data_IF_565168910909
#
_entry.id   IF_565168910909
#
_cell.length_a   1.000
_cell.length_b   1.000
_cell.length_c   1.000
_cell.angle_alpha   90.00
_cell.angle_beta   90.00
_cell.angle_gamma   90.00
#
_symmetry.space_group_name_H-M   'P 1'
#
loop_
_entity.id
_entity.type
_entity.pdbx_description
1 polymer ?
#
# COMPACT_ATOMS: atom_id res chain seq x y z
N UNK A 1 -42.87 -14.13 4.96
CA UNK A 1 -42.55 -13.68 3.74
C UNK A 1 -42.45 -12.74 3.45
N UNK A 2 -41.35 -12.71 2.92
CA UNK A 2 -40.48 -10.94 2.51
C UNK A 2 -41.44 -10.33 1.97
N UNK A 3 -41.88 -8.96 2.44
CA UNK A 3 -42.82 -8.03 1.87
C UNK A 3 -42.43 -7.35 0.46
N UNK A 4 -43.20 -7.19 -0.53
CA UNK A 4 -42.42 -6.10 -1.98
C UNK A 4 -41.47 -5.16 -1.51
N UNK A 5 -42.37 -4.25 -0.10
CA UNK A 5 -41.97 -3.48 0.25
C UNK A 5 -40.38 -3.23 0.72
N UNK A 6 -39.55 -4.51 1.17
CA UNK A 6 -38.73 -4.82 1.58
C UNK A 6 -37.80 -4.95 0.32
N UNK A 7 -38.30 -5.64 -0.52
CA UNK A 7 -37.08 -6.07 -1.49
C UNK A 7 -37.07 -4.76 -2.22
N UNK A 8 -37.92 -4.08 -2.55
CA UNK A 8 -37.93 -2.60 -2.96
C UNK A 8 -37.11 -1.13 -2.35
N UNK A 9 -37.30 -1.48 -1.00
CA UNK A 9 -36.47 -0.68 -0.27
C UNK A 9 -34.25 -1.25 -0.10
N UNK A 10 -34.35 -3.11 -0.51
CA UNK A 10 -33.01 -3.38 -0.74
C UNK A 10 -32.71 -2.49 -1.85
N UNK A 11 -33.62 -2.63 -2.95
CA UNK A 11 -33.15 -2.35 -4.20
C UNK A 11 -32.50 -1.16 -4.14
N UNK A 12 -33.16 -0.18 -3.27
CA UNK A 12 -32.43 1.02 -3.36
C UNK A 12 -31.57 1.86 -2.89
N UNK A 13 -31.11 0.40 -1.47
CA UNK A 13 -30.15 0.39 -0.50
C UNK A 13 -28.71 0.29 -1.68
N UNK A 14 -29.43 -0.87 -1.86
CA UNK A 14 -27.89 -1.51 -3.48
C UNK A 14 -27.27 -0.86 -4.59
N UNK A 15 -28.70 0.29 -4.78
CA UNK A 15 -28.26 1.19 -5.97
C UNK A 15 -27.57 2.33 -5.45
N UNK A 16 -27.99 2.92 -4.17
CA UNK A 16 -26.32 4.05 -3.91
C UNK A 16 -25.56 3.26 -3.60
N UNK A 17 -25.86 2.42 -2.64
CA UNK A 17 -24.19 1.41 -2.68
C UNK A 17 -22.98 1.42 -3.92
N UNK A 18 -24.10 1.20 -4.99
CA UNK A 18 -23.42 1.13 -5.82
C UNK A 18 -22.97 2.10 -6.31
N UNK A 19 -23.52 3.24 -6.55
CA UNK A 19 -23.07 4.53 -6.87
C UNK A 19 -21.92 5.29 -6.11
N UNK A 20 -21.74 4.91 -5.29
CA UNK A 20 -20.71 5.60 -3.89
C UNK A 20 -20.02 4.42 -4.01
N UNK A 21 -19.64 3.15 -4.74
CA UNK A 21 -18.47 2.18 -5.10
C UNK A 21 -17.35 3.15 -6.04
N UNK A 22 -18.70 3.01 -7.33
CA UNK A 22 -18.04 3.39 -8.18
C UNK A 22 -17.36 4.81 -8.55
N UNK A 23 -18.23 5.58 -7.65
CA UNK A 23 -16.95 6.98 -7.35
C UNK A 23 -16.02 6.69 -6.62
N UNK A 24 -15.62 5.67 -5.07
CA UNK A 24 -14.79 5.74 -5.04
C UNK A 24 -13.54 5.01 -5.78
N UNK A 25 -14.10 4.02 -6.99
CA UNK A 25 -13.67 3.55 -7.67
C UNK A 25 -12.40 4.73 -8.44
N UNK A 26 -13.62 5.63 -9.37
CA UNK A 26 -12.58 6.99 -10.24
C UNK A 26 -11.66 7.54 -8.97
N UNK A 27 -12.28 7.99 -7.86
CA UNK A 27 -11.19 9.00 -6.88
C UNK A 27 -9.62 8.05 -6.81
N UNK A 28 -9.58 6.41 -6.39
CA UNK A 28 -8.74 5.62 -6.12
C UNK A 28 -8.01 5.51 -7.70
N UNK A 29 -8.69 5.96 -9.04
CA UNK A 29 -7.99 5.76 -10.41
C UNK A 29 -6.90 6.52 -10.40
N UNK A 30 -7.64 7.65 -9.96
CA UNK A 30 -6.74 9.75 -10.04
C UNK A 30 -5.86 9.73 -9.03
N UNK A 31 -5.86 8.97 -7.83
CA UNK A 31 -5.07 9.25 -6.83
C UNK A 31 -3.76 8.21 -7.10
N UNK A 32 -3.99 6.97 -7.30
CA UNK A 32 -3.24 5.81 -8.35
C UNK A 32 -1.96 6.49 -9.51
N UNK A 33 -2.95 7.62 -10.36
CA UNK A 33 -2.06 8.21 -11.42
C UNK A 33 -1.31 9.30 -10.78
N UNK A 34 -1.59 9.83 -9.81
CA UNK A 34 -0.65 10.66 -9.53
C UNK A 34 0.46 10.38 -8.59
N UNK A 35 0.11 9.33 -7.66
CA UNK A 35 1.12 8.56 -7.07
C UNK A 35 2.47 7.87 -8.38
N UNK A 36 2.02 7.08 -9.21
CA UNK A 36 2.53 6.98 -10.50
C UNK A 36 3.64 8.13 -11.19
N UNK A 37 2.71 9.01 -11.13
CA UNK A 37 3.43 10.28 -11.98
C UNK A 37 4.46 10.64 -10.78
N UNK A 38 4.54 10.81 -9.44
CA UNK A 38 5.52 11.27 -8.55
C UNK A 38 6.91 10.48 -8.28
N UNK A 39 6.06 8.97 -8.36
CA UNK A 39 7.11 7.42 -7.86
C UNK A 39 8.26 7.62 -9.73
N UNK A 40 7.42 8.17 -10.63
CA UNK A 40 7.92 8.46 -12.01
C UNK A 40 9.27 9.36 -12.07
N UNK A 41 8.83 10.36 -11.53
CA UNK A 41 9.28 11.62 -11.80
C UNK A 41 10.48 12.03 -10.66
N UNK A 42 10.86 10.74 -9.93
CA UNK A 42 11.82 10.69 -8.93
C UNK A 42 12.62 10.24 -10.02
N UNK A 43 12.81 9.36 -10.75
CA UNK A 43 13.26 7.85 -11.60
C UNK A 43 15.16 8.60 -11.83
N UNK A 44 14.87 9.92 -13.03
CA UNK A 44 16.03 10.50 -13.50
C UNK A 44 17.65 10.35 -12.20
N UNK A 45 16.74 11.40 -10.94
CA UNK A 45 17.30 11.42 -10.09
C UNK A 45 18.19 9.92 -9.18
N UNK A 46 17.33 9.40 -9.11
CA UNK A 46 17.33 8.00 -8.45
C UNK A 46 19.01 7.75 -9.14
N UNK A 47 18.90 7.54 -10.53
CA UNK A 47 19.51 7.19 -11.23
C UNK A 47 21.28 7.38 -11.46
N UNK A 48 20.66 8.95 -11.27
CA UNK A 48 22.12 9.58 -11.43
C UNK A 48 22.94 9.45 -9.45
N UNK A 49 22.25 9.28 -8.81
CA UNK A 49 22.44 9.13 -7.31
C UNK A 49 23.28 7.91 -7.25
N UNK A 50 22.34 6.58 -7.89
CA UNK A 50 23.53 5.36 -7.92
C UNK A 50 24.53 5.72 -8.56
N UNK A 51 24.68 6.21 -9.60
CA UNK A 51 25.72 6.12 -11.05
C UNK A 51 26.83 7.01 -9.96
N UNK A 52 26.65 8.10 -9.05
CA UNK A 52 27.52 8.50 -8.07
C UNK A 52 28.20 7.52 -6.66
N UNK A 53 26.62 6.18 -6.11
CA UNK A 53 26.82 5.97 -5.04
C UNK A 53 28.14 4.80 -5.24
N UNK A 54 27.46 3.99 -6.19
CA UNK A 54 28.47 3.26 -7.05
C UNK A 54 30.10 3.58 -7.36
N UNK A 55 30.14 4.81 -8.11
CA UNK A 55 31.79 5.30 -8.19
C UNK A 55 32.08 5.62 -6.39
N UNK A 56 31.63 5.94 -6.07
CA UNK A 56 31.97 6.08 -4.13
C UNK A 56 32.66 5.02 -4.06
N UNK A 57 31.75 3.88 -3.83
CA UNK A 57 31.81 2.40 -3.32
C UNK A 57 33.32 1.97 -3.47
N UNK A 58 33.49 2.22 -5.30
CA UNK A 58 35.15 1.80 -5.85
C UNK A 58 36.25 2.86 -5.05
N UNK A 59 35.86 3.71 -4.40
CA UNK A 59 37.43 4.99 -3.94
C UNK A 59 36.86 4.89 -2.59
N UNK A 60 36.17 4.23 -1.57
CA UNK A 60 35.92 4.37 -0.44
C UNK A 60 36.25 2.75 0.06
N UNK A 61 36.79 2.72 1.46
CA UNK A 61 36.28 1.29 2.26
C UNK A 61 35.01 1.42 2.83
N UNK A 62 33.96 0.43 2.13
CA UNK A 62 32.87 0.02 2.72
C UNK A 62 32.22 0.05 4.45
N UNK A 63 33.58 -0.85 5.16
CA UNK A 63 33.62 -1.07 6.37
C UNK A 63 33.28 0.18 7.47
N UNK A 64 33.95 1.52 7.01
CA UNK A 64 34.69 2.79 7.73
C UNK A 64 33.08 2.94 7.78
N UNK A 65 32.02 3.08 7.25
CA UNK A 65 31.07 3.88 7.15
C UNK A 65 29.55 3.01 7.82
N UNK A 66 29.79 3.54 9.18
CA UNK A 66 28.54 2.98 10.06
C UNK A 66 27.29 2.77 9.80
N UNK A 67 26.63 3.37 8.37
CA UNK A 67 25.19 2.86 7.94
C UNK A 67 26.10 1.76 6.68
N UNK A 68 26.66 1.02 6.53
CA UNK A 68 26.65 -0.14 5.89
C UNK A 68 27.61 -1.52 6.77
N UNK A 69 27.86 -0.78 7.88
CA UNK A 69 28.67 -1.91 8.61
C UNK A 69 27.54 -3.19 9.23
N UNK A 70 27.61 -4.22 8.52
CA UNK A 70 26.82 -5.48 9.17
C UNK A 70 26.91 -6.18 10.05
N UNK A 71 25.96 -6.42 11.41
CA UNK A 71 26.40 -6.59 13.02
C UNK A 71 25.73 -7.85 12.78
N UNK A 72 26.35 -8.83 13.68
CA UNK A 72 25.09 -9.81 13.88
C UNK A 72 24.01 -9.81 14.90
N UNK A 73 22.91 -9.99 14.12
CA UNK A 73 21.37 -9.55 14.73
C UNK A 73 20.78 -10.45 15.57
N UNK A 74 21.07 -9.20 16.57
CA UNK A 74 20.48 -9.32 17.92
C UNK A 74 18.55 -8.82 17.74
N UNK A 75 18.98 -7.82 17.57
CA UNK A 75 17.54 -6.68 17.72
C UNK A 75 17.33 -6.74 15.86
N UNK A 76 16.09 -6.86 15.12
CA UNK A 76 15.63 -6.23 14.17
C UNK A 76 14.48 -4.95 14.08
N UNK A 77 14.31 -4.12 13.40
CA UNK A 77 13.50 -2.86 13.42
C UNK A 77 12.95 -2.84 12.22
N UNK A 78 11.27 -2.82 11.95
CA UNK A 78 10.44 -3.13 10.99
C UNK A 78 9.59 -2.28 10.92
N UNK A 79 10.34 -1.23 9.85
CA UNK A 79 9.19 -0.06 9.35
C UNK A 79 7.58 -0.77 8.67
N UNK A 80 6.39 -0.77 9.24
CA UNK A 80 5.65 -1.21 8.16
C UNK A 80 4.88 0.27 7.51
N UNK A 81 4.55 0.13 6.39
CA UNK A 81 4.02 0.79 5.57
C UNK A 81 2.57 0.10 5.13
N UNK A 82 1.64 0.79 5.99
CA UNK A 82 0.20 0.40 6.03
C UNK A 82 -1.02 1.61 5.23
N UNK A 83 -2.01 1.35 5.19
CA UNK A 83 -3.25 2.01 4.36
C UNK A 83 -3.85 2.61 5.87
N UNK A 84 -4.10 4.14 5.77
CA UNK A 84 -4.80 4.39 6.96
C UNK A 84 -6.63 4.28 7.13
N UNK A 85 -7.24 4.18 6.00
CA UNK A 85 -8.65 3.53 5.27
C UNK A 85 -8.70 1.93 4.67
N UNK A 86 -9.55 1.76 4.74
CA UNK A 86 -10.11 0.49 4.87
C UNK A 86 -10.14 -0.09 2.93
N UNK A 87 -11.10 -0.93 2.36
CA UNK A 87 -11.82 -0.94 1.40
C UNK A 87 -10.86 -1.38 0.11
N UNK A 88 -9.43 -1.90 0.84
CA UNK A 88 -8.22 -1.95 -0.40
C UNK A 88 -8.54 -3.48 -0.64
N UNK A 89 -9.05 -4.37 -0.40
CA UNK A 89 -9.39 -6.13 -0.80
C UNK A 89 -8.93 -6.52 0.41
N UNK A 90 -7.31 -7.55 -0.17
CA UNK A 90 -6.75 -8.18 1.21
C UNK A 90 -5.25 -7.65 1.43
N UNK A 91 -4.93 -6.46 0.24
CA UNK A 91 -3.92 -5.92 0.62
C UNK A 91 -3.25 -5.77 1.87
N UNK A 92 -3.86 -4.92 2.98
CA UNK A 92 -3.54 -5.20 4.74
C UNK A 92 -3.58 -5.91 4.93
N UNK A 93 -4.48 -7.38 4.68
CA UNK A 93 -4.59 -8.55 5.66
C UNK A 93 -3.23 -9.51 5.09
N UNK A 94 -2.48 -9.42 3.58
CA UNK A 94 -1.21 -10.15 3.33
C UNK A 94 0.27 -9.48 3.88
N UNK A 95 -0.05 -8.11 4.11
CA UNK A 95 1.24 -7.34 4.75
C UNK A 95 1.15 -7.87 6.20
N UNK A 96 -0.34 -8.19 6.69
CA UNK A 96 0.00 -8.23 8.36
C UNK A 96 0.59 -9.46 8.58
N UNK A 97 0.27 -10.67 7.32
CA UNK A 97 0.32 -12.02 7.43
C UNK A 97 1.61 -11.97 7.58
N UNK A 98 2.40 -11.06 6.61
CA UNK A 98 3.96 -10.82 6.73
C UNK A 98 4.74 -10.70 7.78
N UNK A 99 3.84 -9.30 8.59
CA UNK A 99 4.52 -8.88 9.67
C UNK A 99 3.97 -10.25 10.75
N UNK A 100 2.89 -10.91 10.92
CA UNK A 100 3.24 -12.07 12.19
C UNK A 100 4.48 -13.15 11.81
N UNK A 101 5.13 -13.08 10.90
CA UNK A 101 6.11 -13.68 11.29
C UNK A 101 7.31 -13.45 11.50
N UNK A 102 7.51 -11.90 12.11
CA UNK A 102 8.54 -11.70 12.89
C UNK A 102 8.65 -12.08 14.21
N UNK A 103 9.61 -12.46 14.72
CA UNK A 103 9.57 -12.84 16.13
C UNK A 103 9.49 -11.64 16.89
N UNK A 104 8.56 -11.67 17.79
CA UNK A 104 8.13 -10.67 18.35
C UNK A 104 8.84 -10.05 19.51
N UNK A 105 10.10 -11.11 19.93
CA UNK A 105 11.03 -10.76 21.29
C UNK A 105 11.92 -9.95 20.62
N UNK A 106 12.50 -10.55 19.29
CA UNK A 106 13.64 -9.35 18.71
C UNK A 106 12.78 -8.41 17.73
N UNK A 107 11.89 -8.40 17.36
CA UNK A 107 11.84 -7.23 16.17
C UNK A 107 10.62 -5.97 17.58
N UNK A 108 11.34 -4.59 17.13
CA UNK A 108 10.52 -3.60 17.48
C UNK A 108 9.89 -3.27 15.88
N UNK A 109 8.71 -2.60 15.95
CA UNK A 109 8.19 -2.42 15.02
C UNK A 109 7.91 -0.24 14.78
N UNK A 110 8.00 0.24 13.81
CA UNK A 110 7.88 1.53 13.40
C UNK A 110 7.04 1.53 12.67
N UNK A 111 5.49 2.02 12.58
CA UNK A 111 4.35 2.06 11.64
C UNK A 111 3.81 3.40 10.96
N UNK A 112 3.61 3.62 9.62
CA UNK A 112 2.60 4.30 9.12
C UNK A 112 1.51 3.93 8.63
N UNK A 113 0.24 4.69 8.88
CA UNK A 113 -0.89 4.19 8.99
C UNK A 113 -1.77 3.53 9.71
N UNK A 114 -3.04 4.02 10.13
CA UNK A 114 -3.40 4.12 10.92
C UNK A 114 -4.00 2.07 11.08
N UNK A 115 -4.24 1.38 10.04
CA UNK A 115 -4.44 0.31 9.86
C UNK A 115 -3.16 -1.04 10.30
N UNK A 116 -1.94 -0.61 10.29
CA UNK A 116 -0.72 -0.99 11.26
C UNK A 116 -0.47 -0.72 12.38
N UNK A 117 -1.46 0.40 12.74
CA UNK A 117 -0.63 0.81 14.23
C UNK A 117 -1.77 -0.35 15.04
N UNK A 118 -3.38 -0.50 14.35
CA UNK A 118 -4.26 -0.91 15.21
C UNK A 118 -3.92 -2.72 14.89
N UNK A 119 -2.98 -2.79 13.93
CA UNK A 119 -2.54 -4.35 14.27
C UNK A 119 -1.72 -4.74 15.20
N UNK A 120 -0.56 -3.95 15.38
CA UNK A 120 0.13 -4.05 16.54
C UNK A 120 -0.16 -3.64 17.77
N UNK A 121 -1.18 -2.76 17.79
CA UNK A 121 -1.69 -2.96 19.14
C UNK A 121 -2.59 -4.02 19.80
N UNK A 122 -2.90 -4.66 18.78
CA UNK A 122 -4.44 -5.32 19.07
C UNK A 122 -3.18 -6.80 19.20
N UNK A 123 -2.06 -7.18 18.55
CA UNK A 123 -0.82 -7.95 18.76
C UNK A 123 -0.10 -7.99 19.81
N UNK A 124 -0.09 -6.92 20.68
CA UNK A 124 0.92 -6.39 22.07
C UNK A 124 2.31 -6.83 21.67
N UNK A 125 2.84 -6.32 20.19
CA UNK A 125 3.89 -6.40 19.92
C UNK A 125 4.68 -4.78 20.05
N UNK A 126 6.16 -4.58 20.11
CA UNK A 126 7.09 -3.90 21.09
C UNK A 126 6.84 -2.37 19.55
N UNK A 127 6.16 -1.41 19.61
CA UNK A 127 5.56 -0.01 18.91
C UNK A 127 6.36 1.29 19.73
N UNK A 128 7.49 1.32 18.83
CA UNK A 128 8.48 2.35 19.09
C UNK A 128 7.95 3.82 18.53
N UNK A 129 7.46 3.52 17.09
CA UNK A 129 6.99 5.27 16.89
C UNK A 129 6.00 4.77 15.90
N UNK A 130 4.76 5.66 15.69
CA UNK A 130 3.76 5.89 14.86
C UNK A 130 3.88 7.22 14.09
N UNK A 131 4.15 7.35 12.79
CA UNK A 131 3.82 8.43 11.58
C UNK A 131 2.59 8.41 11.07
N UNK A 132 2.43 9.56 11.04
CA UNK A 132 0.91 9.88 10.07
C UNK A 132 1.57 10.48 8.61
N UNK A 133 0.96 10.51 7.68
CA UNK A 133 1.51 10.54 6.23
C UNK A 133 0.35 10.88 5.50
N UNK A 134 0.02 12.28 4.79
CA UNK A 134 -0.48 12.40 3.99
C UNK A 134 -1.18 11.80 2.50
N UNK A 135 -2.10 11.49 2.22
CA UNK A 135 -2.53 10.83 0.74
C UNK A 135 -1.23 11.20 0.10
N UNK A 136 -1.26 12.10 -0.18
CA UNK A 136 0.03 12.24 -1.30
C UNK A 136 0.98 13.09 -0.60
N UNK A 137 1.92 12.22 0.22
CA UNK A 137 3.40 12.54 0.94
C UNK A 137 4.44 13.20 0.40
N UNK A 138 4.99 14.48 0.45
CA UNK A 138 6.39 14.98 0.47
C UNK A 138 7.32 14.51 0.81
N UNK A 139 8.16 14.23 -0.05
CA UNK A 139 9.75 13.92 0.26
C UNK A 139 10.06 14.55 1.89
N UNK A 140 10.02 15.77 1.90
CA UNK A 140 9.83 16.29 3.60
C UNK A 140 8.93 15.46 4.61
N UNK A 141 7.93 15.05 4.37
CA UNK A 141 7.14 14.26 5.22
C UNK A 141 7.64 12.85 5.45
N UNK A 142 8.30 12.13 4.88
CA UNK A 142 9.48 10.87 4.58
C UNK A 142 10.57 10.97 5.81
N UNK A 143 10.89 12.57 5.56
CA UNK A 143 12.42 12.33 5.86
C UNK A 143 12.61 11.80 7.60
N UNK A 144 11.39 12.16 8.37
CA UNK A 144 12.02 11.89 9.86
C UNK A 144 11.24 10.43 9.84
N UNK A 145 10.73 9.74 9.20
CA UNK A 145 10.59 8.34 9.11
C UNK A 145 11.96 7.76 9.32
N UNK A 146 12.79 8.12 8.14
CA UNK A 146 14.11 7.84 7.97
C UNK A 146 15.24 8.23 9.11
N UNK A 147 15.00 9.35 8.86
CA UNK A 147 16.20 9.51 10.42
C UNK A 147 15.80 9.27 11.45
N UNK A 148 14.49 8.50 12.62
CA UNK A 148 14.29 8.06 13.40
C UNK A 148 14.95 6.46 13.68
N UNK A 149 15.10 6.07 11.71
CA UNK A 149 15.31 4.62 11.74
C UNK A 149 16.60 4.49 11.67
N UNK A 150 17.38 5.45 11.12
CA UNK A 150 18.90 5.58 11.13
C UNK A 150 19.81 6.15 12.19
N UNK A 151 18.94 7.05 13.47
CA UNK A 151 19.29 7.30 15.06
C UNK A 151 19.48 5.88 15.62
N UNK A 152 18.41 5.21 14.85
CA UNK A 152 18.32 3.77 15.97
C UNK A 152 19.43 2.86 15.60
N UNK A 153 19.50 2.82 14.92
CA UNK A 153 20.68 1.83 14.19
C UNK A 153 21.95 2.85 14.26
N UNK A 154 22.45 3.91 14.48
CA UNK A 154 23.70 4.41 14.88
C UNK A 154 23.96 4.41 16.39
N UNK A 155 22.85 4.36 17.12
CA UNK A 155 22.43 4.21 18.41
C UNK A 155 22.74 2.87 18.96
N UNK A 156 23.01 1.80 18.15
CA UNK A 156 22.54 0.34 17.98
C UNK A 156 21.62 -0.28 19.06
N UNK A 157 20.89 0.21 19.14
CA UNK A 157 19.71 -0.04 19.59
C UNK A 157 19.03 -1.16 18.93
N UNK A 158 19.69 -1.47 17.75
CA UNK A 158 19.23 -2.62 16.70
C UNK A 158 20.28 -2.73 15.35
N UNK A 159 20.37 -3.67 15.09
CA UNK A 159 21.35 -4.26 14.41
C UNK A 159 21.09 -4.56 12.92
N UNK A 160 19.33 -4.45 12.71
CA UNK A 160 19.06 -4.27 11.19
C UNK A 160 17.62 -3.25 11.40
N UNK A 161 17.41 -2.51 10.16
CA UNK A 161 16.20 -2.02 9.64
C UNK A 161 15.67 -2.50 8.24
N UNK A 162 14.83 -3.17 8.34
CA UNK A 162 14.28 -3.46 7.21
C UNK A 162 11.99 -2.87 7.04
N UNK A 163 12.29 -2.98 5.93
CA UNK A 163 10.93 -2.12 5.46
C UNK A 163 9.78 -3.35 4.95
N UNK A 164 8.56 -3.24 5.48
CA UNK A 164 7.44 -3.99 5.32
C UNK A 164 6.95 -3.42 4.45
N UNK A 165 6.42 -3.48 3.10
CA UNK A 165 5.86 -2.28 2.52
C UNK A 165 4.98 -3.55 1.20
N UNK A 166 4.05 -2.72 0.38
CA UNK A 166 3.09 -3.68 -0.49
C UNK A 166 3.46 -2.76 -2.10
N UNK A 167 4.77 -3.72 -2.38
CA UNK A 167 4.93 -3.07 -3.87
C UNK A 167 4.19 -3.29 -4.90
N UNK A 168 4.07 -2.55 -5.97
CA UNK A 168 3.21 -1.95 -6.99
C UNK A 168 4.08 -2.71 -8.02
N UNK A 169 3.34 -3.91 -8.41
CA UNK A 169 3.75 -4.29 -10.08
C UNK A 169 2.70 -4.33 -11.44
N UNK A 170 2.03 -4.42 -11.00
CA UNK A 170 1.08 -4.16 -11.82
C UNK A 170 -0.97 -3.32 -11.16
N UNK A 171 -1.31 -3.00 -11.97
CA UNK A 171 -3.16 -2.87 -11.16
C UNK A 171 -3.98 -3.80 -11.13
N UNK A 172 -3.48 -4.93 -11.22
CA UNK A 172 -4.10 -6.28 -10.65
C UNK A 172 -3.03 -7.04 -9.50
N UNK A 173 -1.79 -6.69 -9.77
CA UNK A 173 -0.77 -7.37 -8.78
C UNK A 173 -0.31 -6.36 -8.04
N UNK A 174 -0.22 -6.67 -6.52
CA UNK A 174 0.78 -5.77 -5.65
C UNK A 174 1.03 -7.34 -5.09
N UNK A 175 2.49 -7.01 -4.50
CA UNK A 175 2.90 -8.09 -4.13
C UNK A 175 3.52 -7.30 -2.63
N UNK A 176 3.30 -8.02 -1.36
CA UNK A 176 4.43 -7.51 -0.41
C UNK A 176 5.28 -8.17 -0.27
N UNK A 177 6.59 -6.91 0.13
CA UNK A 177 7.93 -7.14 0.08
C UNK A 177 8.36 -6.76 1.35
N UNK A 178 9.69 -7.42 2.49
CA UNK A 178 10.55 -7.54 3.18
C UNK A 178 11.81 -6.70 2.33
N UNK A 179 12.27 -5.72 2.50
CA UNK A 179 13.27 -5.30 2.17
C UNK A 179 14.22 -4.65 3.15
N UNK A 180 15.56 -4.95 3.32
CA UNK A 180 16.34 -4.51 4.35
C UNK A 180 17.01 -3.04 3.82
N UNK A 181 16.60 -2.22 4.84
CA UNK A 181 17.07 -0.91 4.62
C UNK A 181 18.57 -0.42 5.14
N UNK A 182 18.88 -1.05 6.11
CA UNK A 182 20.14 -0.76 6.80
C UNK A 182 20.55 -2.47 7.41
N UNK A 183 21.62 -2.70 7.47
CA UNK A 183 22.96 -2.07 7.01
C UNK A 183 22.59 -1.87 5.52
N UNK A 184 23.08 -1.11 4.34
CA UNK A 184 22.97 -0.99 3.24
C UNK A 184 23.59 -1.77 2.49
N UNK A 185 23.45 -3.19 1.63
CA UNK A 185 23.74 -4.03 1.39
C UNK A 185 24.30 -3.99 0.16
N UNK A 186 23.39 -2.82 -1.00
CA UNK A 186 23.96 -2.81 -2.03
C UNK A 186 22.81 -1.59 -2.68
N UNK A 187 23.51 -0.63 -3.51
CA UNK A 187 22.76 0.78 -4.21
C UNK A 187 22.06 0.19 -5.05
N UNK A 188 20.95 -0.66 -4.77
CA UNK A 188 19.83 -0.92 -5.85
C UNK A 188 18.33 -0.23 -5.02
N UNK A 189 17.95 0.65 -6.51
CA UNK A 189 17.06 1.22 -5.81
C UNK A 189 15.72 0.55 -6.55
N UNK A 190 14.80 0.52 -5.45
CA UNK A 190 13.58 0.08 -5.93
C UNK A 190 13.18 0.23 -7.11
N UNK A 191 12.55 -1.02 -7.86
CA UNK A 191 11.97 -1.04 -9.47
C UNK A 191 11.10 -0.92 -9.01
N UNK A 192 10.41 0.69 -9.53
CA UNK A 192 8.80 0.85 -9.55
C UNK A 192 8.49 0.45 -11.14
N UNK A 193 7.54 -0.52 -11.20
CA UNK A 193 6.87 -0.94 -12.35
C UNK A 193 7.71 -1.92 -13.29
N UNK A 194 6.97 -2.15 -14.30
CA UNK A 194 7.10 -3.14 -15.65
C UNK A 194 8.16 -2.60 -16.53
N UNK A 195 8.91 -1.29 -16.24
CA UNK A 195 9.94 -0.96 -17.64
C UNK A 195 11.08 -2.08 -17.09
N UNK A 196 11.25 -2.45 -18.44
CA UNK A 196 12.12 -2.98 -18.66
C UNK A 196 13.29 -1.79 -18.62
N UNK A 197 14.10 -1.45 -17.61
CA UNK A 197 14.92 -0.60 -17.78
C UNK A 197 16.57 -1.78 -17.78
N UNK A 198 16.68 -1.38 -19.17
CA UNK A 198 18.25 -1.32 -19.59
C UNK A 198 18.66 -1.40 -18.74
N UNK A 199 20.12 -1.46 -18.23
CA UNK A 199 20.95 -1.39 -16.88
C UNK A 199 21.69 -1.09 -18.09
N UNK A 200 21.06 0.29 -18.77
CA UNK A 200 22.80 1.36 -19.07
C UNK A 200 23.82 1.17 -18.08
N UNK A 201 24.78 -0.10 -18.88
CA UNK A 201 25.84 0.05 -18.57
C UNK A 201 26.52 1.36 -17.85
N UNK A 202 27.12 1.57 -16.54
CA UNK A 202 27.49 2.86 -16.01
C UNK A 202 28.93 2.61 -17.17
N UNK A 203 28.98 3.70 -17.97
CA UNK A 203 30.25 3.94 -18.78
C UNK A 203 31.34 4.77 -17.67
N UNK A 204 32.17 3.68 -17.04
CA UNK A 204 33.45 3.34 -16.29
C UNK A 204 33.84 4.47 -16.28
N UNK A 205 34.10 5.34 -17.74
CA UNK A 205 34.85 6.25 -18.60
C UNK A 205 34.50 7.59 -17.67
N UNK A 206 33.45 8.08 -16.85
CA UNK A 206 33.02 9.17 -16.48
C UNK A 206 33.96 9.25 -14.91
N UNK A 207 35.17 10.25 -15.02
CA UNK A 207 35.65 9.95 -13.89
C UNK A 207 35.18 11.31 -12.72
N UNK A 208 34.42 11.17 -11.77
CA UNK A 208 34.27 12.07 -11.03
C UNK A 208 35.22 12.16 -10.01
N UNK A 209 35.18 13.69 -10.12
CA UNK A 209 36.05 14.67 -9.25
C UNK A 209 35.52 14.66 -7.73
N UNK A 210 35.77 14.27 -6.49
CA UNK A 210 34.95 14.56 -5.15
C UNK A 210 35.59 15.64 -4.53
N UNK A 211 35.24 16.47 -3.86
CA UNK A 211 35.74 17.47 -3.27
C UNK A 211 34.74 17.73 -2.08
N UNK A 212 35.76 17.56 -0.48
CA UNK A 212 36.75 18.00 -0.57
C UNK A 212 37.38 16.75 -0.42
N UNK A 213 36.80 15.53 -0.74
CA UNK A 213 37.13 14.10 -0.52
C UNK A 213 35.65 12.84 -0.51
N UNK A 214 36.46 11.52 -1.40
CA UNK A 214 35.05 10.63 -1.32
C UNK A 214 34.69 10.66 -0.36
N UNK A 215 34.91 10.28 0.88
CA UNK A 215 34.67 9.94 2.84
C UNK A 215 33.70 11.33 3.00
N UNK A 216 33.66 12.44 3.12
CA UNK A 216 32.68 13.04 3.28
C UNK A 216 31.63 13.49 2.12
N UNK A 217 31.77 13.30 1.08
CA UNK A 217 31.04 12.98 0.05
C UNK A 217 30.07 11.61 0.30
N UNK A 218 30.35 10.67 0.75
CA UNK A 218 30.00 9.45 1.50
C UNK A 218 28.92 9.82 2.13
N UNK A 219 29.27 10.73 3.30
CA UNK A 219 28.84 10.50 4.47
C UNK A 219 27.62 11.29 4.46
N UNK A 220 27.69 12.42 3.60
CA UNK A 220 26.53 13.43 3.58
C UNK A 220 25.75 12.73 2.69
N UNK A 221 26.03 11.81 1.55
CA UNK A 221 25.12 10.85 0.25
C UNK A 221 24.07 9.88 1.23
N UNK A 222 24.78 9.08 1.93
CA UNK A 222 23.78 8.06 2.38
C UNK A 222 23.15 8.51 3.20
N UNK A 223 23.01 9.03 4.22
CA UNK A 223 21.67 9.69 4.68
C UNK A 223 20.23 10.23 4.13
N UNK A 224 21.23 10.88 3.06
CA UNK A 224 19.87 11.43 1.95
C UNK A 224 19.38 10.15 1.24
N UNK A 225 20.37 9.14 0.72
CA UNK A 225 20.13 7.78 -0.22
C UNK A 225 18.82 7.31 0.25
N UNK A 226 19.38 6.71 1.72
CA UNK A 226 18.18 5.76 2.98
C UNK A 226 16.80 6.51 3.05
N UNK A 227 17.03 7.96 2.97
CA UNK A 227 15.13 9.01 3.14
C UNK A 227 14.71 8.86 2.08
N UNK A 228 15.44 8.60 0.56
CA UNK A 228 14.98 8.72 -0.75
C UNK A 228 14.12 7.86 -0.80
N UNK A 229 14.91 6.44 -0.30
CA UNK A 229 14.59 4.82 -0.21
C UNK A 229 13.29 4.30 0.43
N UNK A 230 13.19 5.42 1.52
CA UNK A 230 12.20 4.95 1.92
C UNK A 230 10.75 5.78 1.67
N UNK A 231 11.37 7.28 0.96
CA UNK A 231 10.02 7.88 0.24
C UNK A 231 9.93 7.29 -0.98
N UNK A 232 10.39 6.31 -1.44
CA UNK A 232 9.99 5.58 -2.51
C UNK A 232 9.46 4.45 -2.68
N UNK A 233 9.58 3.75 -1.27
CA UNK A 233 9.09 2.65 -0.84
C UNK A 233 7.21 3.01 -0.58
N UNK A 234 7.19 4.65 0.17
CA UNK A 234 5.89 5.33 0.62
C UNK A 234 5.38 5.17 -0.43
N UNK A 235 5.73 6.07 -1.78
CA UNK A 235 5.09 6.17 -2.98
C UNK A 235 4.47 5.16 -3.65
N UNK A 236 4.89 3.71 -3.51
CA UNK A 236 5.05 2.55 -4.04
C UNK A 236 3.97 1.98 -3.53
N UNK A 237 3.61 1.65 -2.25
CA UNK A 237 2.96 1.24 -0.91
C UNK A 237 1.39 2.29 -1.30
N UNK A 238 1.58 3.65 -2.07
CA UNK A 238 0.61 4.46 -1.59
C UNK A 238 -0.05 4.20 -3.13
N UNK A 239 0.56 3.73 -4.52
CA UNK A 239 0.33 3.34 -5.89
C UNK A 239 -0.55 2.25 -5.41
N UNK A 240 0.33 1.28 -4.84
CA UNK A 240 -0.63 0.06 -4.66
C UNK A 240 -1.87 -0.10 -3.86
N UNK A 241 -1.75 0.92 -2.56
CA UNK A 241 -3.07 1.19 -1.97
C UNK A 241 -3.98 1.27 -2.66
N UNK A 242 -3.99 2.57 -3.15
CA UNK A 242 -5.06 2.99 -4.67
C UNK A 242 -5.61 2.30 -5.62
N UNK A 243 -4.60 1.70 -6.32
CA UNK A 243 -4.90 0.31 -6.97
C UNK A 243 -5.61 -0.57 -7.05
N UNK A 244 -5.11 -1.52 -5.58
CA UNK A 244 -6.04 -2.38 -4.74
C UNK A 244 -7.73 -2.09 -4.28
N UNK A 245 -7.43 -0.42 -3.92
CA UNK A 245 -8.94 0.15 -4.40
C UNK A 245 -10.06 0.22 -5.12
N UNK A 246 -9.09 0.80 -6.32
CA UNK A 246 -9.75 0.91 -7.55
C UNK A 246 -10.55 -0.72 -7.95
N UNK A 247 -9.61 -1.75 -7.81
CA UNK A 247 -9.89 -2.89 -8.17
C UNK A 247 -10.85 -3.96 -7.31
N UNK A 248 -11.11 -3.51 -5.70
CA UNK A 248 -11.55 -4.01 -5.52
C UNK A 248 -13.30 -3.27 -5.08
N UNK A 249 -13.27 -1.61 -5.61
CA UNK A 249 -14.77 -0.97 -5.49
C UNK A 249 -15.85 -1.42 -7.12
N UNK A 250 -14.16 -1.20 -8.06
CA UNK A 250 -14.50 -1.98 -9.21
C UNK A 250 -15.90 -3.48 -9.40
N UNK A 251 -15.47 -4.02 -8.33
CA UNK A 251 -15.76 -5.56 -8.30
C UNK A 251 -17.21 -5.36 -7.18
N UNK A 252 -16.94 -4.38 -6.07
CA UNK A 252 -18.17 -4.37 -5.44
C UNK A 252 -19.24 -3.58 -6.09
N UNK A 253 -19.06 -2.63 -7.60
CA UNK A 253 -19.87 -2.13 -8.21
C UNK A 253 -20.77 -3.02 -9.01
N UNK A 254 -19.69 -4.10 -9.63
CA UNK A 254 -19.77 -4.94 -10.30
C UNK A 254 -21.20 -6.13 -9.62
N UNK A 255 -21.01 -6.30 -8.62
CA UNK A 255 -21.52 -7.39 -7.41
C UNK A 255 -22.59 -6.68 -7.33
N UNK A 256 -22.65 -5.63 -7.14
CA UNK A 256 -23.75 -4.51 -6.70
C UNK A 256 -24.80 -4.49 -7.52
N UNK A 257 -24.52 -4.41 -9.24
CA UNK A 257 -25.39 -4.63 -10.32
C UNK A 257 -26.05 -5.40 -10.72
N UNK A 258 -25.48 -6.62 -10.27
CA UNK A 258 -25.92 -7.78 -10.59
C UNK A 258 -27.02 -8.02 -8.81
N UNK A 259 -26.56 -8.11 -7.79
CA UNK A 259 -27.65 -8.04 -6.89
C UNK A 259 -29.26 -7.26 -7.31
N UNK A 260 -28.56 -6.00 -7.72
CA UNK A 260 -30.16 -5.25 -8.31
C UNK A 260 -30.54 -5.64 -9.74
N UNK A 261 -30.21 -6.71 -10.38
CA UNK A 261 -30.95 -7.23 -11.56
C UNK A 261 -31.54 -8.45 -10.74
N UNK A 262 -31.07 -9.81 -9.73
CA UNK A 262 -31.93 -10.75 -9.07
C UNK A 262 -32.71 -10.27 -8.33
N UNK A 263 -32.47 -9.00 -7.03
CA UNK A 263 -33.52 -9.06 -6.72
C UNK A 263 -34.77 -8.42 -7.64
N UNK A 264 -34.62 -7.53 -8.35
CA UNK A 264 -35.49 -6.94 -9.62
C UNK A 264 -36.45 -7.85 -9.99
N UNK A 265 -35.59 -9.33 -10.50
CA UNK A 265 -36.44 -10.26 -10.76
C UNK A 265 -37.23 -11.11 -9.58
N UNK A 266 -36.35 -11.67 -8.60
CA UNK A 266 -37.60 -11.63 -7.19
C UNK A 266 -38.91 -10.79 -7.04
N UNK A 267 -38.38 -9.35 -6.36
CA UNK A 267 -39.58 -8.76 -6.79
C UNK A 267 -40.65 -8.79 -7.81
N UNK A 268 -40.43 -8.88 -8.99
CA UNK A 268 -41.50 -8.83 -10.44
C UNK A 268 -42.10 -10.14 -10.15
N UNK A 269 -41.51 -11.24 -9.82
CA UNK A 269 -42.11 -12.40 -9.13
C UNK A 269 -42.92 -12.28 -8.28
N UNK A 270 -42.50 -11.99 -7.23
CA UNK A 270 -43.57 -12.09 -5.93
C UNK A 270 -44.91 -10.87 -6.02
N UNK A 271 -44.45 -9.28 -7.36
CA UNK A 271 -45.50 -9.14 -7.69
C UNK A 271 -46.36 -9.34 -8.30
N UNK A 272 -46.37 -10.66 -9.11
CA UNK A 272 -47.07 -11.30 -9.96
C UNK A 272 -48.02 -12.00 -9.26
N UNK A 273 -47.51 -13.06 -8.30
CA UNK A 273 -48.03 -13.97 -7.49
C UNK A 273 -48.96 -13.30 -6.66
N UNK A 274 -49.00 -11.98 -6.22
CA UNK A 274 -49.38 -10.99 -5.05
C UNK A 274 -50.94 -10.57 -5.73
N UNK A 275 -50.58 -10.32 -7.11
CA UNK A 275 -51.54 -9.60 -8.25
C UNK A 275 -52.51 -11.51 -8.20
N UNK A 276 -51.92 -12.20 -8.29
CA UNK A 276 -52.95 -13.92 -8.83
C UNK A 276 -53.39 -13.95 -7.92
N UNK A 277 -52.80 -13.85 -6.53
CA UNK A 277 -53.92 -14.28 -4.92
C UNK A 277 -54.97 -12.78 -4.91
N UNK A 278 -54.23 -11.99 -5.30
CA UNK A 278 -55.75 -10.81 -5.33
C UNK A 278 -56.88 -11.15 -5.91
N UNK A 279 -56.64 -11.43 -7.41
CA UNK A 279 -57.46 -11.53 -7.88
C UNK A 279 -58.39 -12.99 -7.79
N UNK A 280 -57.55 -13.93 -7.39
CA UNK A 280 -58.42 -15.19 -6.73
C UNK A 280 -59.40 -15.21 -5.74
N UNK A 281 -58.82 -14.30 -4.66
CA UNK A 281 -59.79 -14.13 -3.71
C UNK A 281 -60.81 -12.80 -4.55
N UNK A 282 -60.57 -12.06 -5.07
CA UNK A 282 -61.84 -11.07 -5.44
C UNK A 282 -62.92 -12.35 -6.02
N UNK A 283 -62.55 -13.20 -7.20
CA UNK A 283 -62.95 -14.26 -7.60
C UNK A 283 -63.86 -15.29 -6.94
N UNK A 284 -63.38 -15.44 -5.81
CA UNK A 284 -63.91 -16.60 -4.83
C UNK A 284 -64.72 -15.70 -3.85
N UNK A 285 -64.44 -14.23 -4.04
CA UNK A 285 -65.54 -13.80 -3.05
C UNK A 285 -66.90 -13.80 -3.97
N UNK A 286 -66.51 -13.13 -5.21
CA UNK A 286 -67.93 -12.77 -6.18
C UNK A 286 -68.12 -14.45 -5.91
N UNK A 287 -67.79 -15.45 -6.55
CA UNK A 287 -68.85 -16.93 -6.64
C UNK A 287 -69.52 -16.88 -5.06
N UNK A 288 -68.96 -16.72 -3.72
CA UNK A 288 -69.45 -16.95 -2.68
C UNK A 288 -70.91 -15.53 -2.46
N UNK A 289 -70.73 -14.91 -2.96
CA UNK A 289 -71.71 -13.72 -2.62
C UNK A 289 -73.14 -14.06 -3.91
N UNK A 290 -72.68 -14.72 -4.85
CA UNK A 290 -73.59 -14.61 -6.46
C UNK A 290 -74.75 -16.09 -6.05
N UNK A 291 -74.06 -16.63 -4.80
CA UNK A 291 -74.85 -18.30 -4.92
C UNK A 291 -75.99 -18.43 -4.26
#
# INVERSE_FOLDING_TARGET
>A
MANTQDIRRRIKSIRNTSQITKAMQMVAASKMRKAQQHALAGRPYAALMNKVLVSLQERTDPRLHPLLAVRPLKKELVLIISTDKGLCGALNTNLFREAANFDSAKTAFVVTGKKARQFIARTKRDLLADFELKDSPSFVEGKPISKFCMEKFLRREVDKVSVLYTHFINTINQRTVVQTLLPISSFDLPKTGTAQDESESVDPMIGYVFEPNAEVVLDSMLPYYVSYQVFQMILDARASEHSARMVAMKNATDNANQFIKDLTLEYNKMRQAGITTELLEIATAQMALGG
#
